data_IF_376844718875
#
_entry.id   IF_376844718875
#
_cell.length_a   1.000
_cell.length_b   1.000
_cell.length_c   1.000
_cell.angle_alpha   90.00
_cell.angle_beta   90.00
_cell.angle_gamma   90.00
#
_symmetry.space_group_name_H-M   'P 1'
#
loop_
_entity.id
_entity.type
_entity.pdbx_description
1 polymer ?
#
# COMPACT_ATOMS: atom_id res chain seq x y z
N UNK A 1 20.13 19.74 5.51
CA UNK A 1 19.04 20.55 4.36
C UNK A 1 19.56 20.67 3.42
N UNK A 2 19.13 20.21 2.25
CA UNK A 2 19.81 20.56 0.45
C UNK A 2 19.22 22.36 0.52
N UNK A 3 19.70 22.66 -0.87
CA UNK A 3 19.53 24.33 -0.99
C UNK A 3 18.23 24.66 -1.34
N UNK A 4 17.32 23.65 -0.95
CA UNK A 4 15.12 23.74 -1.64
C UNK A 4 14.89 23.54 -0.32
N UNK A 5 15.46 23.10 1.16
CA UNK A 5 15.22 23.27 2.48
C UNK A 5 14.59 21.39 3.17
N UNK A 6 14.99 20.82 1.79
CA UNK A 6 14.57 19.70 1.81
C UNK A 6 15.72 18.72 2.90
N UNK A 7 14.58 17.42 3.57
CA UNK A 7 15.60 16.62 4.99
C UNK A 7 16.02 15.02 3.55
N UNK A 8 17.16 15.22 3.14
CA UNK A 8 17.66 14.40 2.10
C UNK A 8 18.57 13.08 2.93
N UNK A 9 17.89 12.20 3.15
CA UNK A 9 18.78 10.79 3.45
C UNK A 9 18.86 9.35 2.25
N UNK A 10 20.28 9.79 1.40
CA UNK A 10 20.74 8.98 0.47
C UNK A 10 22.24 8.42 0.29
N UNK A 11 22.14 7.43 -0.73
CA UNK A 11 23.92 7.56 -0.19
C UNK A 11 24.37 6.62 0.95
N UNK A 12 23.90 5.71 1.80
CA UNK A 12 24.44 5.09 2.40
C UNK A 12 23.43 4.51 2.88
N UNK A 13 24.26 3.72 4.08
CA UNK A 13 23.42 2.46 5.43
C UNK A 13 22.85 3.32 6.70
N UNK A 14 21.99 2.79 6.67
CA UNK A 14 21.38 3.43 8.06
C UNK A 14 20.71 1.46 9.11
N UNK A 15 21.35 1.56 10.09
CA UNK A 15 20.87 0.29 10.80
C UNK A 15 20.31 0.34 11.88
N UNK A 16 19.33 -0.06 12.87
CA UNK A 16 19.01 0.00 14.25
C UNK A 16 18.43 1.26 14.58
N UNK A 17 18.11 2.08 13.79
CA UNK A 17 17.69 3.31 13.95
C UNK A 17 15.92 3.35 14.32
N UNK A 18 16.12 4.85 14.99
CA UNK A 18 14.32 5.25 14.78
C UNK A 18 14.43 6.61 13.79
N UNK A 19 13.84 6.79 13.04
CA UNK A 19 13.86 8.36 11.79
C UNK A 19 12.36 8.20 12.12
N UNK A 20 12.20 9.85 12.97
CA UNK A 20 10.83 10.54 12.96
C UNK A 20 10.84 11.57 12.33
N UNK A 21 9.93 11.62 10.62
CA UNK A 21 9.44 12.65 10.44
C UNK A 21 8.60 13.35 10.66
N UNK A 22 9.05 14.49 11.04
CA UNK A 22 7.96 15.07 11.89
C UNK A 22 7.62 16.85 11.79
N UNK A 23 8.48 17.22 10.70
CA UNK A 23 8.91 18.50 10.17
C UNK A 23 7.67 18.32 9.28
N UNK A 24 6.12 19.50 9.30
CA UNK A 24 5.05 19.18 8.32
C UNK A 24 5.85 20.35 6.94
N UNK A 25 6.24 21.14 7.39
CA UNK A 25 7.32 22.14 6.74
C UNK A 25 8.63 21.73 5.29
N UNK A 26 9.28 20.62 6.08
CA UNK A 26 10.19 19.82 5.39
C UNK A 26 9.80 19.06 4.03
N UNK A 27 10.21 18.43 2.88
CA UNK A 27 10.15 17.58 2.17
C UNK A 27 11.19 16.42 2.75
N UNK A 28 11.05 15.24 2.92
CA UNK A 28 11.59 14.10 3.16
C UNK A 28 11.82 13.49 2.24
N UNK A 29 13.52 13.15 1.38
CA UNK A 29 13.59 12.48 0.27
C UNK A 29 14.47 11.67 0.84
N UNK A 30 13.94 10.07 0.75
CA UNK A 30 14.47 8.74 1.26
C UNK A 30 14.91 7.91 -0.61
N UNK A 31 16.69 8.27 -0.54
CA UNK A 31 17.07 7.43 -1.93
C UNK A 31 17.94 8.70 -2.48
N UNK A 32 18.64 8.38 -3.82
CA UNK A 32 18.72 7.26 -4.43
C UNK A 32 19.67 6.25 -3.34
N UNK A 33 19.64 5.30 -3.40
CA UNK A 33 21.22 4.20 -3.12
C UNK A 33 21.21 4.27 -1.27
N UNK A 34 19.76 4.62 -0.58
CA UNK A 34 19.91 4.28 0.66
C UNK A 34 18.80 2.87 1.07
N UNK A 35 19.65 2.54 1.96
CA UNK A 35 19.35 1.04 3.16
C UNK A 35 19.40 1.28 4.28
N UNK A 36 18.09 0.98 4.52
CA UNK A 36 17.49 1.24 6.18
C UNK A 36 17.52 -0.59 6.54
N UNK A 37 18.25 -1.04 7.65
CA UNK A 37 17.82 -2.32 8.14
C UNK A 37 17.47 -2.52 9.80
N UNK A 38 16.51 -3.17 10.06
CA UNK A 38 16.03 -3.28 11.52
C UNK A 38 15.64 -1.44 12.14
N UNK A 39 15.25 -0.76 11.27
CA UNK A 39 14.72 0.86 11.76
C UNK A 39 13.16 0.81 11.79
N UNK A 40 12.98 1.80 12.51
CA UNK A 40 11.85 2.36 12.91
C UNK A 40 11.58 3.86 12.14
N UNK A 41 10.60 3.69 11.26
CA UNK A 41 10.61 4.88 10.67
C UNK A 41 9.39 5.36 10.60
N UNK A 42 8.43 6.79 11.51
CA UNK A 42 7.80 6.96 12.15
C UNK A 42 7.39 8.44 11.33
N UNK A 43 6.17 8.08 10.38
CA UNK A 43 5.61 9.10 9.41
C UNK A 43 4.73 10.00 9.90
N UNK A 44 4.67 11.65 10.49
CA UNK A 44 4.13 11.94 10.91
C UNK A 44 3.60 13.30 9.90
N UNK A 45 4.32 13.28 8.64
CA UNK A 45 3.90 13.89 7.69
C UNK A 45 3.18 13.33 6.53
N UNK A 46 2.59 14.65 5.93
CA UNK A 46 1.53 13.96 4.53
C UNK A 46 2.20 13.20 3.56
N UNK A 47 1.84 12.57 2.51
CA UNK A 47 2.04 11.69 1.46
C UNK A 47 3.04 12.84 0.59
N UNK A 48 2.22 14.21 0.01
CA UNK A 48 3.00 15.21 -0.70
C UNK A 48 4.50 15.73 0.00
N UNK A 49 4.96 15.16 1.23
CA UNK A 49 6.03 15.80 1.97
C UNK A 49 6.95 14.68 2.10
N UNK A 50 6.45 13.29 1.42
CA UNK A 50 7.27 12.27 1.58
C UNK A 50 7.92 11.67 0.05
N UNK A 51 9.15 11.31 -0.45
CA UNK A 51 9.41 10.93 -1.94
C UNK A 51 10.16 9.55 -1.72
N UNK A 52 9.92 8.56 -1.84
CA UNK A 52 11.20 7.30 -2.14
C UNK A 52 11.58 7.16 -3.50
N UNK A 53 13.09 7.49 -3.53
CA UNK A 53 13.66 7.26 -4.22
C UNK A 53 14.70 5.74 -4.34
N UNK A 54 13.93 4.46 -4.75
CA UNK A 54 14.66 3.76 -4.46
C UNK A 54 15.13 3.07 -3.33
N UNK A 55 14.84 3.61 -2.39
CA UNK A 55 15.10 3.12 -0.79
C UNK A 55 15.09 1.50 -1.10
N UNK A 56 15.75 1.18 0.11
CA UNK A 56 16.12 -0.29 0.15
C UNK A 56 15.22 -0.68 1.76
N UNK A 57 14.32 -1.24 2.08
CA UNK A 57 14.01 -1.03 3.50
C UNK A 57 14.33 -2.64 3.81
N UNK A 58 14.73 -3.27 4.99
CA UNK A 58 14.97 -4.52 4.92
C UNK A 58 14.52 -4.90 6.29
N UNK A 59 13.48 -5.71 7.00
CA UNK A 59 13.54 -5.86 8.76
C UNK A 59 12.59 -4.09 9.28
N UNK A 60 12.11 -3.14 8.51
CA UNK A 60 11.51 -1.81 9.25
C UNK A 60 10.73 -1.83 9.67
N UNK A 61 9.98 -1.42 10.44
CA UNK A 61 9.04 -1.32 10.87
C UNK A 61 8.27 0.45 10.44
N UNK A 62 7.07 0.71 9.29
CA UNK A 62 6.37 2.08 9.61
C UNK A 62 5.43 2.04 10.42
N UNK A 63 5.67 3.68 11.30
CA UNK A 63 4.84 4.20 12.16
C UNK A 63 4.14 5.12 11.56
N UNK A 64 2.80 4.92 11.08
CA UNK A 64 2.24 6.01 9.92
C UNK A 64 1.07 6.80 10.89
N UNK A 65 1.84 8.23 11.81
CA UNK A 65 1.00 8.38 12.53
C UNK A 65 0.05 9.35 11.66
N UNK A 66 0.59 9.58 10.59
CA UNK A 66 -0.45 11.05 9.90
C UNK A 66 -0.45 9.54 8.66
N UNK A 67 -2.06 9.93 8.57
CA UNK A 67 -2.23 8.79 6.96
C UNK A 67 -2.02 9.60 6.06
N UNK A 68 -1.02 8.41 4.84
CA UNK A 68 -0.74 8.38 4.12
C UNK A 68 -1.74 8.01 2.67
N UNK A 69 -2.08 9.11 1.77
CA UNK A 69 -3.74 8.89 0.91
C UNK A 69 -2.69 8.92 -0.56
N UNK A 70 -3.22 8.45 -1.36
CA UNK A 70 -2.82 8.28 -2.52
C UNK A 70 -0.67 7.93 -2.86
N UNK A 71 -0.65 7.58 -1.54
CA UNK A 71 1.43 7.53 -1.69
C UNK A 71 1.61 6.84 -2.83
N UNK A 72 1.94 6.88 -4.22
CA UNK A 72 2.26 5.76 -5.12
C UNK A 72 3.96 6.06 -4.93
N UNK A 73 4.76 6.30 -4.45
CA UNK A 73 6.22 6.51 -4.35
C UNK A 73 6.52 5.17 -3.40
N UNK A 74 5.72 4.37 -3.74
CA UNK A 74 5.87 2.52 -2.56
C UNK A 74 6.50 2.02 -4.04
N UNK A 75 5.61 2.26 -4.52
CA UNK A 75 6.28 1.48 -6.03
C UNK A 75 7.81 1.66 -6.44
N UNK A 76 8.42 2.87 -6.10
CA UNK A 76 9.48 3.11 -6.07
C UNK A 76 10.48 2.09 -5.15
N UNK A 77 10.23 1.78 -3.98
CA UNK A 77 10.78 1.20 -2.98
C UNK A 77 10.57 -0.07 -3.16
N UNK A 78 12.22 -0.96 -2.46
CA UNK A 78 12.48 -2.20 -1.96
C UNK A 78 11.78 -2.80 -0.54
N UNK A 79 10.81 -3.16 -0.30
CA UNK A 79 10.26 -3.77 0.84
C UNK A 79 10.47 -5.31 1.36
N UNK A 80 11.44 -5.67 2.11
CA UNK A 80 11.58 -6.82 2.86
C UNK A 80 11.03 -6.79 4.10
N UNK A 81 10.48 -8.28 4.33
CA UNK A 81 10.27 -8.43 5.75
C UNK A 81 9.84 -6.94 6.69
N UNK A 82 9.12 -5.91 6.11
CA UNK A 82 8.94 -4.80 6.61
C UNK A 82 7.30 -4.85 7.70
N UNK A 83 7.43 -4.15 8.82
CA UNK A 83 6.07 -4.04 9.00
C UNK A 83 5.16 -2.69 9.15
N UNK A 84 3.84 -2.80 9.03
CA UNK A 84 3.49 -1.17 8.71
C UNK A 84 2.23 -1.34 9.58
N UNK A 85 2.40 -0.09 10.41
CA UNK A 85 1.47 0.22 11.58
C UNK A 85 0.26 1.65 11.16
N UNK A 86 -0.59 1.39 11.38
CA UNK A 86 -1.64 2.61 11.18
C UNK A 86 -2.27 3.03 10.20
N UNK A 87 -2.87 4.16 9.47
CA UNK A 87 -3.55 4.18 8.10
C UNK A 87 -2.93 4.31 6.68
N UNK A 88 -3.38 3.45 6.01
CA UNK A 88 -2.79 3.98 4.31
C UNK A 88 -4.23 3.88 3.67
N UNK A 89 -4.42 4.86 2.91
CA UNK A 89 -5.53 4.62 1.51
C UNK A 89 -5.10 4.87 0.38
N UNK A 90 -5.35 4.14 -0.60
CA UNK A 90 -5.13 4.47 -1.67
C UNK A 90 -3.68 3.73 -2.09
N UNK A 91 -2.73 3.31 -2.06
CA UNK A 91 -1.46 3.21 -1.87
C UNK A 91 -1.03 2.10 -2.62
N UNK A 92 -0.28 1.85 -4.07
CA UNK A 92 -0.02 0.62 -4.09
C UNK A 92 1.57 0.28 -4.25
N UNK A 93 2.12 -0.37 -3.82
CA UNK A 93 3.08 -1.50 -3.17
C UNK A 93 3.56 -2.51 -4.45
N UNK A 94 4.70 -2.60 -4.64
CA UNK A 94 5.26 -3.59 -5.33
C UNK A 94 5.85 -2.91 -6.67
N UNK A 95 6.00 -4.15 -7.52
CA UNK A 95 6.41 -3.82 -9.20
C UNK A 95 5.19 -3.38 -10.37
N UNK A 96 5.17 -1.96 -10.47
CA UNK A 96 4.03 -1.48 -11.43
C UNK A 96 5.14 -0.61 -12.33
N UNK A 97 5.49 -1.67 -13.85
CA UNK A 97 6.20 -0.90 -14.58
C UNK A 97 5.19 0.19 -15.17
N UNK A 98 4.41 0.25 -15.29
CA UNK A 98 3.18 0.83 -16.30
C UNK A 98 2.64 2.12 -15.80
N UNK A 99 2.75 2.76 -14.34
CA UNK A 99 2.70 3.33 -13.34
C UNK A 99 3.52 4.66 -14.36
N UNK A 100 4.69 4.59 -14.28
CA UNK A 100 5.06 5.97 -14.93
C UNK A 100 6.73 5.85 -15.61
N UNK A 101 7.25 6.19 -16.66
CA UNK A 101 8.01 5.62 -17.46
C UNK A 101 9.55 6.36 -16.42
N UNK A 102 9.34 6.71 -15.43
CA UNK A 102 10.46 7.18 -14.63
C UNK A 102 11.39 6.09 -14.04
N UNK A 103 12.86 6.26 -14.06
CA UNK A 103 13.74 4.65 -14.20
C UNK A 103 13.61 4.08 -12.66
N UNK A 104 13.26 5.38 -11.56
CA UNK A 104 12.65 4.55 -10.48
C UNK A 104 11.89 3.97 -9.92
N UNK A 105 10.88 4.24 -11.00
CA UNK A 105 9.02 3.66 -10.71
C UNK A 105 9.24 2.26 -10.53
N UNK A 106 10.12 1.44 -11.58
CA UNK A 106 10.04 0.21 -11.98
C UNK A 106 10.72 -0.67 -11.31
N UNK A 107 11.44 -0.44 -10.21
CA UNK A 107 12.06 -1.10 -9.04
C UNK A 107 11.18 -1.78 -7.97
N UNK A 108 10.20 -1.08 -7.61
CA UNK A 108 9.86 -0.96 -6.32
C UNK A 108 9.30 -2.80 -6.30
N UNK A 109 9.59 -3.47 -5.05
CA UNK A 109 9.51 -4.76 -4.36
C UNK A 109 8.28 -5.05 -3.33
N UNK A 110 7.89 -6.01 -2.91
CA UNK A 110 7.45 -6.24 -1.75
C UNK A 110 7.49 -7.56 -1.76
N UNK A 111 7.78 -8.55 -0.57
CA UNK A 111 8.37 -9.49 0.37
C UNK A 111 8.03 -9.48 1.66
N UNK A 112 7.56 -10.41 1.95
CA UNK A 112 7.65 -11.17 3.65
C UNK A 112 7.24 -9.53 4.69
N UNK A 113 5.98 -9.04 4.19
CA UNK A 113 5.73 -7.77 4.49
C UNK A 113 4.38 -8.29 5.88
N UNK A 114 4.40 -6.87 6.37
CA UNK A 114 3.15 -7.36 8.09
C UNK A 114 2.55 -6.24 7.72
N UNK A 115 1.21 -6.18 7.45
CA UNK A 115 0.01 -5.02 7.25
C UNK A 115 -1.08 -5.82 8.32
N UNK A 116 -1.01 -6.19 9.57
CA UNK A 116 -1.62 -6.87 10.24
C UNK A 116 -1.74 -5.61 11.38
N UNK A 117 -0.99 -5.14 12.19
CA UNK A 117 -1.32 -3.40 12.40
C UNK A 117 -2.05 -2.41 11.72
N UNK A 118 -1.84 -2.63 10.61
CA UNK A 118 -2.61 -1.22 9.85
C UNK A 118 -3.79 -1.44 9.64
N UNK A 119 -4.39 0.00 9.02
CA UNK A 119 -5.67 -0.48 8.07
C UNK A 119 -5.63 0.15 6.75
N UNK A 120 -5.68 -0.51 5.59
CA UNK A 120 -5.38 -0.58 4.62
C UNK A 120 -7.19 -0.16 3.88
N UNK A 121 -7.19 1.08 3.10
CA UNK A 121 -8.39 1.00 2.28
C UNK A 121 -7.74 1.49 0.87
N UNK A 122 -8.40 0.62 -0.03
CA UNK A 122 -8.00 0.60 -1.35
C UNK A 122 -6.87 0.99 -1.93
N UNK A 123 -6.00 -0.38 -1.00
CA UNK A 123 -4.18 -0.11 -1.34
C UNK A 123 -4.50 -1.53 -1.90
N UNK A 124 -3.33 -1.38 -3.03
CA UNK A 124 -2.99 -2.92 -4.02
C UNK A 124 -1.70 -3.04 -3.75
N UNK A 125 -1.57 -4.40 -4.01
CA UNK A 125 -0.10 -5.02 -4.74
C UNK A 125 -0.03 -5.40 -6.00
N UNK A 126 1.43 -4.89 -6.22
CA UNK A 126 1.36 -5.09 -7.71
C UNK A 126 2.68 -5.91 -8.43
N UNK A 127 2.34 -6.73 -9.24
CA UNK A 127 3.48 -7.52 -9.57
C UNK A 127 4.14 -8.63 -8.71
N UNK A 128 3.76 -8.77 -7.55
CA UNK A 128 4.28 -9.62 -6.23
C UNK A 128 3.53 -10.65 -5.21
N UNK A 129 3.99 -11.53 -4.85
CA UNK A 129 3.18 -12.64 -4.08
C UNK A 129 2.37 -12.45 -3.48
N UNK A 130 1.12 -12.06 -3.34
CA UNK A 130 0.54 -11.82 -1.87
C UNK A 130 0.59 -12.57 -0.75
N UNK A 131 0.81 -14.38 -1.20
CA UNK A 131 0.89 -15.11 -0.33
C UNK A 131 2.37 -14.70 0.51
N UNK A 132 3.17 -14.20 0.44
CA UNK A 132 4.14 -13.86 1.03
C UNK A 132 4.26 -12.62 2.15
N UNK A 133 3.13 -12.12 2.08
CA UNK A 133 2.09 -10.65 2.86
C UNK A 133 1.39 -11.33 3.60
N UNK A 134 0.95 -10.48 4.98
CA UNK A 134 0.20 -10.71 6.07
C UNK A 134 -0.83 -9.58 5.61
N UNK A 135 -2.03 -9.57 5.75
CA UNK A 135 -2.74 -8.61 5.58
C UNK A 135 -3.62 -8.39 6.88
N UNK A 136 -4.22 -7.31 7.03
CA UNK A 136 -5.04 -6.71 7.92
C UNK A 136 -6.29 -7.74 7.88
N UNK A 137 -6.83 -8.02 9.47
CA UNK A 137 -8.23 -8.82 9.51
C UNK A 137 -9.22 -7.78 9.29
N UNK A 138 -10.51 -8.46 9.41
CA UNK A 138 -11.88 -7.63 9.43
C UNK A 138 -11.64 -6.51 10.62
N UNK A 139 -12.13 -5.52 10.56
CA UNK A 139 -13.40 -4.43 9.26
C UNK A 139 -12.18 -4.56 7.92
N UNK A 140 -10.95 -4.56 7.70
CA UNK A 140 -10.41 -4.90 6.08
C UNK A 140 -10.73 -6.36 5.33
N UNK A 141 -10.60 -6.30 4.32
CA UNK A 141 -10.67 -7.39 3.88
C UNK A 141 -9.86 -7.48 2.56
N UNK A 142 -8.92 -8.17 1.85
CA UNK A 142 -8.04 -8.45 1.21
C UNK A 142 -8.65 -9.61 -0.20
N UNK A 143 -8.54 -8.89 -1.36
CA UNK A 143 -9.05 -9.65 -2.66
C UNK A 143 -8.09 -10.26 -3.01
N UNK A 144 -7.65 -11.99 -3.47
CA UNK A 144 -6.56 -11.91 -3.90
C UNK A 144 -7.17 -12.04 -5.41
N UNK A 145 -5.64 -11.96 -6.05
CA UNK A 145 -5.40 -12.41 -7.74
C UNK A 145 -7.26 -12.03 -8.29
N UNK A 146 -7.40 -10.11 -8.04
CA UNK A 146 -8.68 -9.94 -8.55
C UNK A 146 -8.91 -10.05 -9.95
N UNK A 147 -7.80 -9.76 -10.44
CA UNK A 147 -8.10 -9.79 -11.96
C UNK A 147 -8.26 -11.05 -13.04
N UNK A 148 -7.36 -12.29 -12.30
CA UNK A 148 -7.86 -13.29 -12.51
C UNK A 148 -9.29 -13.86 -12.22
N UNK A 149 -9.70 -13.30 -11.00
CA UNK A 149 -10.90 -13.82 -10.83
C UNK A 149 -12.78 -12.42 -10.79
N UNK A 150 -12.12 -11.90 -11.56
CA UNK A 150 -12.86 -11.17 -11.94
C UNK A 150 -14.25 -11.51 -12.67
N UNK A 151 -14.56 -13.01 -13.23
CA UNK A 151 -15.46 -13.62 -13.21
C UNK A 151 -16.69 -14.71 -12.12
N UNK A 152 -15.85 -14.57 -10.80
CA UNK A 152 -16.61 -14.90 -9.97
C UNK A 152 -16.96 -13.59 -9.18
N UNK A 153 -16.16 -12.60 -8.88
CA UNK A 153 -16.15 -11.24 -8.28
C UNK A 153 -17.83 -11.05 -8.72
N UNK A 154 -17.48 -10.37 -10.35
CA UNK A 154 -18.71 -10.32 -10.73
C UNK A 154 -20.20 -10.60 -10.58
N UNK A 155 -19.97 -12.21 -10.42
CA UNK A 155 -21.05 -13.09 -10.67
C UNK A 155 -21.86 -12.34 -9.43
N UNK A 156 -22.01 -12.39 -8.80
CA UNK A 156 -22.51 -11.99 -7.59
C UNK A 156 -23.11 -10.50 -7.30
N UNK A 157 -24.09 -9.60 -6.57
CA UNK A 157 -24.83 -8.79 -6.36
C UNK A 157 -23.67 -7.89 -5.12
N UNK A 158 -22.81 -6.91 -5.22
CA UNK A 158 -22.16 -6.46 -4.30
C UNK A 158 -23.26 -5.29 -3.29
N UNK A 159 -23.20 -5.45 -1.94
CA UNK A 159 -23.80 -4.08 -1.48
C UNK A 159 -23.61 -2.63 -1.98
N UNK A 160 -24.55 -1.85 -2.24
CA UNK A 160 -24.74 -0.84 -2.66
C UNK A 160 -23.94 -0.51 -4.09
N UNK A 161 -24.37 -1.60 -5.17
CA UNK A 161 -23.56 -1.44 -6.47
C UNK A 161 -22.21 -1.37 -6.62
N UNK A 162 -21.04 -1.85 -5.34
CA UNK A 162 -19.74 -1.56 -5.51
C UNK A 162 -19.56 -3.05 -6.46
N UNK A 163 -18.20 -2.20 -7.13
CA UNK A 163 -17.40 -3.43 -8.26
C UNK A 163 -16.64 -3.26 -7.61
N UNK A 164 -15.89 -4.55 -7.20
CA UNK A 164 -14.50 -4.88 -6.62
C UNK A 164 -13.73 -4.48 -7.95
N UNK A 165 -14.02 -4.55 -8.82
CA UNK A 165 -12.80 -4.35 -9.67
C UNK A 165 -13.61 -4.32 -11.57
N UNK A 166 -12.73 -3.83 -11.69
CA UNK A 166 -13.26 -3.01 -13.34
C UNK A 166 -12.06 -3.37 -14.30
N UNK A 167 -12.31 -4.38 -15.63
CA UNK A 167 -11.29 -5.07 -16.18
C UNK A 167 -11.47 -4.59 -17.38
N UNK A 168 -12.39 -3.61 -17.73
CA UNK A 168 -12.64 -3.08 -19.73
C UNK A 168 -12.75 -1.49 -19.19
N UNK A 169 -12.61 -0.75 -19.96
CA UNK A 169 -12.74 0.34 -20.38
C UNK A 169 -11.60 1.42 -19.80
N UNK A 170 -11.94 2.51 -19.40
CA UNK A 170 -10.78 3.82 -19.45
C UNK A 170 -10.40 3.79 -17.89
N UNK A 171 -11.34 3.16 -16.78
CA UNK A 171 -11.19 2.93 -15.30
C UNK A 171 -10.91 1.42 -15.15
N UNK A 172 -9.94 0.74 -16.04
CA UNK A 172 -10.15 -0.84 -15.73
C UNK A 172 -8.21 -0.96 -14.71
N UNK A 173 -8.56 -1.37 -14.16
CA UNK A 173 -7.37 -1.69 -12.48
C UNK A 173 -6.09 -2.14 -13.72
N UNK A 174 -4.87 -2.11 -13.38
CA UNK A 174 -3.47 -2.71 -13.77
C UNK A 174 -3.71 -4.43 -14.07
N UNK A 175 -3.23 -5.00 -15.28
CA UNK A 175 -3.19 -6.34 -14.91
C UNK A 175 -2.24 -7.18 -14.13
N UNK A 176 -1.24 -6.29 -13.67
CA UNK A 176 -0.58 -6.69 -12.57
C UNK A 176 -0.69 -6.27 -10.92
N UNK A 177 -2.52 -6.19 -10.93
CA UNK A 177 -2.88 -6.11 -9.33
C UNK A 177 -3.25 -7.47 -8.86
N UNK A 178 -2.48 -7.99 -7.85
CA UNK A 178 -2.30 -9.19 -7.20
C UNK A 178 -2.88 -9.50 -6.41
N UNK A 179 -3.46 -8.34 -5.61
CA UNK A 179 -4.09 -7.89 -4.54
C UNK A 179 -4.79 -6.76 -4.26
N UNK A 180 -6.07 -6.49 -3.82
CA UNK A 180 -6.41 -5.59 -2.92
C UNK A 180 -7.01 -5.56 -1.86
N UNK A 181 -7.14 -4.43 -0.98
CA UNK A 181 -7.16 -4.46 0.53
C UNK A 181 -8.15 -3.56 0.45
N UNK A 182 -9.38 -3.28 1.46
CA UNK A 182 -10.59 -2.71 1.27
C UNK A 182 -11.39 -2.57 2.68
N UNK A 183 -11.48 -1.45 3.35
CA UNK A 183 -12.11 -1.14 4.59
C UNK A 183 -13.77 -0.78 4.76
N UNK A 184 -13.84 -1.97 5.25
CA UNK A 184 -15.69 -2.51 4.86
C UNK A 184 -16.16 -0.95 5.20
N UNK A 185 -15.89 -0.11 6.72
CA UNK A 185 -16.84 0.79 7.00
C UNK A 185 -16.43 2.10 6.35
N UNK A 186 -15.57 2.07 5.56
CA UNK A 186 -15.59 3.30 4.33
C UNK A 186 -16.49 2.72 3.59
N UNK A 187 -16.89 1.83 2.67
CA UNK A 187 -17.04 1.22 1.83
C UNK A 187 -18.43 1.19 2.07
N UNK A 188 -19.30 0.75 3.13
CA UNK A 188 -20.57 0.68 3.64
C UNK A 188 -21.27 2.20 3.63
N UNK A 189 -20.35 3.18 4.18
CA UNK A 189 -20.81 4.84 4.29
C UNK A 189 -20.77 4.98 2.68
N UNK A 190 -19.66 4.65 1.48
CA UNK A 190 -19.82 5.64 0.69
C UNK A 190 -21.17 4.99 -0.38
N UNK A 191 -21.50 3.62 0.06
CA UNK A 191 -22.38 2.51 -0.53
C UNK A 191 -23.66 2.86 -0.31
N UNK A 192 -23.92 3.79 0.95
CA UNK A 192 -25.27 3.97 1.48
C UNK A 192 -25.80 2.50 2.21
N UNK A 193 -24.87 1.32 2.51
CA UNK A 193 -25.15 0.41 3.23
C UNK A 193 -24.78 -0.31 4.02
N UNK A 194 -24.68 -1.22 5.24
CA UNK A 194 -23.69 -1.58 6.22
C UNK A 194 -22.69 -2.91 6.00
N UNK A 195 -21.89 -2.50 6.76
CA UNK A 195 -20.19 -3.39 6.96
C UNK A 195 -20.90 -4.91 7.11
N UNK A 196 -22.03 -5.44 7.57
CA UNK A 196 -22.64 -7.03 7.38
C UNK A 196 -22.61 -7.22 6.15
N UNK A 197 -23.36 -6.19 5.16
CA UNK A 197 -23.98 -6.53 3.99
C UNK A 197 -22.46 -6.89 2.97
N UNK A 198 -21.46 -6.09 3.37
CA UNK A 198 -20.08 -6.37 2.96
C UNK A 198 -19.31 -7.85 3.19
N UNK A 199 -19.65 -7.73 4.54
CA UNK A 199 -19.02 -9.69 5.42
C UNK A 199 -19.45 -10.30 4.55
N UNK A 200 -21.34 -10.68 4.73
CA UNK A 200 -21.61 -12.04 4.19
C UNK A 200 -21.32 -11.97 2.53
N UNK A 201 -21.36 -11.12 1.85
CA UNK A 201 -20.81 -11.17 0.38
C UNK A 201 -19.18 -12.01 0.47
N UNK A 202 -18.00 -10.89 1.17
CA UNK A 202 -17.01 -11.80 1.09
C UNK A 202 -16.30 -12.96 1.53
N UNK A 203 -17.77 -13.47 2.76
CA UNK A 203 -17.80 -15.15 3.55
C UNK A 203 -17.89 -15.78 2.44
N UNK A 204 -18.12 -15.63 1.01
CA UNK A 204 -18.65 -16.59 -0.28
C UNK A 204 -17.12 -17.05 -0.74
N UNK A 205 -16.57 -16.29 -0.69
CA UNK A 205 -15.19 -16.35 -1.56
C UNK A 205 -13.73 -16.96 -0.61
N UNK A 206 -13.38 -18.29 -1.23
CA UNK A 206 -11.80 -18.90 -0.03
C UNK A 206 -11.13 -17.76 -0.48
N UNK A 207 -10.93 -16.94 -1.83
CA UNK A 207 -9.93 -16.16 -2.33
C UNK A 207 -10.13 -14.72 -1.77
N UNK A 208 -11.00 -14.30 -0.31
CA UNK A 208 -10.90 -13.05 -0.30
C UNK A 208 -11.13 -12.91 1.40
N UNK A 209 -9.49 -12.62 2.01
CA UNK A 209 -9.07 -12.86 3.67
C UNK A 209 -9.62 -11.59 4.44
N UNK A 210 -9.23 -11.90 5.34
CA UNK A 210 -10.33 -10.80 6.50
C UNK A 210 -9.99 -11.87 7.75
#
# INVERSE_FOLDING_TARGET
MDSLGNIVFKDREIENERLELTDTKANYILGPSLTMRNCTLVLKVSARRLSLKLPHFIDCTFEVKQELKNYQSWVAASLKGCRFKGRLSGCDFGYWPEYMDLPWYQHGSIEDCDFTEARLDGCRIMGSDPASLRFPKWPCFTILDPIRRARELNSVQWPGGFRPIIVEGQYRDPPCTMAVTLYAPSLAKRRETTEDAFRAVIEQFDFIVY
#
